data_IF_208585954967
#
_entry.id   IF_208585954967
#
_cell.length_a   1.000
_cell.length_b   1.000
_cell.length_c   1.000
_cell.angle_alpha   90.00
_cell.angle_beta   90.00
_cell.angle_gamma   90.00
#
_symmetry.space_group_name_H-M   'P 1'
#
loop_
_entity.id
_entity.type
_entity.pdbx_description
1 polymer ?
#
# COMPACT_ATOMS: atom_id res chain seq x y z
N UNK A 1 4.63 -26.93 2.36
CA UNK A 1 4.99 -27.64 0.53
C UNK A 1 6.22 -26.92 0.43
N UNK A 2 7.20 -27.48 -0.70
CA UNK A 2 8.25 -26.99 -1.34
C UNK A 2 8.18 -27.46 -2.65
N UNK A 3 8.26 -26.47 -3.83
CA UNK A 3 8.17 -26.65 -5.16
C UNK A 3 9.25 -26.52 -5.58
N UNK A 4 10.21 -27.06 -6.50
CA UNK A 4 11.70 -27.19 -7.16
C UNK A 4 11.34 -27.42 -8.40
N UNK A 5 11.92 -26.09 -9.23
CA UNK A 5 11.77 -26.46 -11.30
C UNK A 5 12.27 -27.79 -11.41
N UNK A 6 12.45 -28.31 -12.84
CA UNK A 6 12.88 -29.60 -13.59
C UNK A 6 13.72 -28.47 -14.53
N UNK A 7 15.36 -29.02 -13.94
CA UNK A 7 15.77 -28.17 -14.56
C UNK A 7 16.19 -28.18 -16.53
N UNK A 8 15.48 -29.29 -17.23
CA UNK A 8 15.51 -29.47 -18.10
C UNK A 8 14.72 -29.23 -19.18
N UNK A 9 13.34 -29.48 -18.05
CA UNK A 9 11.90 -28.98 -18.63
C UNK A 9 10.97 -28.14 -18.94
N UNK A 10 11.28 -27.31 -17.62
CA UNK A 10 10.50 -26.14 -17.41
C UNK A 10 9.01 -26.15 -16.70
N UNK A 11 9.59 -27.47 -16.27
CA UNK A 11 8.02 -28.34 -15.78
C UNK A 11 8.58 -28.40 -13.69
N UNK A 12 7.16 -27.52 -13.37
CA UNK A 12 7.62 -27.50 -11.30
C UNK A 12 7.03 -29.00 -10.95
N UNK A 13 7.64 -29.49 -9.65
CA UNK A 13 7.50 -30.43 -9.06
C UNK A 13 7.41 -30.06 -7.63
N UNK A 14 7.02 -30.63 -7.26
CA UNK A 14 7.15 -31.13 -5.52
C UNK A 14 8.03 -31.88 -4.91
N UNK A 15 8.66 -31.17 -4.49
CA UNK A 15 9.96 -31.71 -3.97
C UNK A 15 9.93 -32.30 -2.41
N UNK A 16 8.60 -31.56 -1.76
CA UNK A 16 8.28 -32.08 -0.38
C UNK A 16 7.33 -31.39 -0.02
N UNK A 17 5.98 -32.60 0.39
CA UNK A 17 5.01 -32.17 0.99
C UNK A 17 4.45 -32.88 2.43
N UNK A 18 4.64 -32.12 3.18
CA UNK A 18 4.49 -32.92 4.97
C UNK A 18 3.32 -32.42 5.10
N UNK A 19 2.60 -33.42 5.56
CA UNK A 19 0.51 -33.40 5.63
C UNK A 19 0.43 -33.15 7.17
N UNK A 20 1.32 -33.49 7.96
CA UNK A 20 1.14 -32.93 9.45
C UNK A 20 1.18 -31.96 9.40
N UNK A 21 0.15 -31.14 10.29
CA UNK A 21 -0.73 -30.36 11.04
C UNK A 21 -0.18 -30.27 12.35
N UNK A 22 0.27 -29.22 12.86
CA UNK A 22 0.70 -28.91 14.74
C UNK A 22 -0.47 -28.44 14.98
N UNK A 23 -1.74 -28.62 14.12
CA UNK A 23 -2.94 -27.81 15.03
C UNK A 23 -4.39 -29.19 14.01
N UNK A 24 -5.48 -29.00 14.65
CA UNK A 24 -6.59 -29.30 13.76
C UNK A 24 -6.85 -28.34 12.70
N UNK A 25 -7.00 -28.32 11.44
CA UNK A 25 -7.10 -28.05 10.45
C UNK A 25 -8.87 -27.48 10.91
N UNK A 26 -8.91 -26.36 10.08
CA UNK A 26 -10.13 -25.26 10.50
C UNK A 26 -11.35 -25.83 9.38
N UNK A 27 -12.59 -26.61 10.23
CA UNK A 27 -13.14 -27.07 9.87
C UNK A 27 -14.12 -26.09 8.35
N UNK A 28 -14.59 -27.17 7.71
CA UNK A 28 -15.08 -26.37 6.46
C UNK A 28 -15.86 -25.48 6.21
N UNK A 29 -17.14 -25.58 7.10
CA UNK A 29 -18.13 -24.41 7.79
C UNK A 29 -17.29 -23.29 7.79
N UNK A 30 -15.97 -23.18 8.37
CA UNK A 30 -15.10 -22.04 8.45
C UNK A 30 -14.52 -21.50 7.38
N UNK A 31 -14.11 -22.52 6.37
CA UNK A 31 -13.16 -21.92 5.14
C UNK A 31 -13.67 -20.81 4.90
N UNK A 32 -15.06 -20.34 4.53
CA UNK A 32 -15.61 -19.50 3.75
C UNK A 32 -15.09 -17.63 4.64
N UNK A 33 -14.40 -17.87 5.72
CA UNK A 33 -14.35 -17.00 6.80
C UNK A 33 -13.16 -16.51 6.25
N UNK A 34 -12.44 -17.38 5.71
CA UNK A 34 -10.86 -17.11 5.74
C UNK A 34 -10.68 -16.12 4.67
N UNK A 35 -9.52 -15.34 4.69
CA UNK A 35 -9.34 -13.81 4.06
C UNK A 35 -9.02 -14.41 2.34
N UNK A 36 -8.26 -15.77 2.26
CA UNK A 36 -7.75 -16.45 1.33
C UNK A 36 -9.02 -17.18 0.63
N UNK A 37 -9.91 -17.49 0.99
CA UNK A 37 -11.24 -17.94 0.27
C UNK A 37 -12.56 -17.13 -0.30
N UNK A 38 -12.37 -15.99 0.43
CA UNK A 38 -13.42 -14.61 0.51
C UNK A 38 -13.24 -13.79 -1.04
N UNK A 39 -13.91 -13.98 -1.92
CA UNK A 39 -13.80 -13.38 -3.26
C UNK A 39 -15.49 -13.33 -4.21
N UNK A 40 -15.90 -12.05 -3.81
CA UNK A 40 -16.62 -11.58 -4.66
C UNK A 40 -17.05 -12.14 -6.35
N UNK A 41 -17.42 -12.35 -6.17
CA UNK A 41 -17.72 -12.88 -8.13
C UNK A 41 -18.25 -11.73 -8.90
N UNK A 42 -17.80 -11.48 -10.20
CA UNK A 42 -18.05 -10.81 -11.35
C UNK A 42 -19.72 -10.66 -11.55
N UNK A 43 -20.31 -11.32 -10.97
CA UNK A 43 -21.95 -11.81 -11.39
C UNK A 43 -22.51 -10.76 -10.08
N UNK A 44 -21.81 -10.96 -8.77
CA UNK A 44 -22.05 -10.11 -7.65
C UNK A 44 -21.64 -8.83 -7.95
N UNK A 45 -20.23 -8.33 -8.23
CA UNK A 45 -19.98 -7.26 -8.43
C UNK A 45 -20.88 -5.90 -9.24
N UNK A 46 -21.34 -7.10 -10.65
CA UNK A 46 -21.99 -6.53 -11.20
C UNK A 46 -23.58 -5.92 -10.46
N UNK A 47 -24.19 -6.91 -9.92
CA UNK A 47 -25.71 -6.83 -9.07
C UNK A 47 -25.28 -5.68 -7.74
N UNK A 48 -23.94 -6.02 -7.25
CA UNK A 48 -23.91 -4.95 -6.21
C UNK A 48 -23.64 -3.28 -7.03
N UNK A 49 -23.48 -3.23 -8.11
CA UNK A 49 -22.99 -1.94 -8.91
C UNK A 49 -24.91 -1.11 -9.46
N UNK A 50 -24.93 -2.44 -9.89
CA UNK A 50 -26.34 -2.05 -10.49
C UNK A 50 -27.34 -1.39 -8.82
N UNK A 51 -27.76 -2.41 -7.82
CA UNK A 51 -28.27 -1.93 -6.84
C UNK A 51 -28.04 -0.91 -6.19
N UNK A 52 -26.64 -0.18 -6.35
CA UNK A 52 -25.81 0.75 -5.69
C UNK A 52 -26.35 1.99 -6.74
N UNK A 53 -26.13 2.23 -7.87
CA UNK A 53 -26.51 2.90 -8.89
C UNK A 53 -27.85 3.50 -8.83
N UNK A 54 -28.54 2.69 -8.11
CA UNK A 54 -30.21 2.96 -7.81
C UNK A 54 -30.58 3.35 -6.41
N UNK A 55 -29.36 3.71 -5.65
CA UNK A 55 -29.38 4.13 -4.41
C UNK A 55 -29.45 3.16 -3.27
N UNK A 56 -29.53 1.63 -3.53
CA UNK A 56 -29.38 0.84 -2.59
C UNK A 56 -28.44 0.89 -1.39
N UNK A 57 -28.49 0.48 -0.27
CA UNK A 57 -27.38 0.74 0.83
C UNK A 57 -26.83 -0.59 0.49
N UNK A 58 -25.33 -0.66 0.78
CA UNK A 58 -24.56 -1.89 0.83
C UNK A 58 -24.93 -2.81 1.54
N UNK A 59 -25.53 -2.37 2.88
CA UNK A 59 -26.09 -3.78 4.26
C UNK A 59 -27.33 -4.26 3.74
N UNK A 60 -28.13 -3.58 2.78
CA UNK A 60 -29.31 -4.17 2.04
C UNK A 60 -29.04 -4.95 1.40
N UNK A 61 -28.10 -4.60 0.12
CA UNK A 61 -27.49 -5.60 -0.60
C UNK A 61 -27.15 -6.57 -0.31
N UNK A 62 -26.13 -6.64 1.00
CA UNK A 62 -25.99 -8.17 1.52
C UNK A 62 -26.74 -8.86 1.75
N UNK A 63 -27.58 -8.25 2.71
CA UNK A 63 -28.96 -9.08 3.11
C UNK A 63 -29.60 -9.55 1.99
N UNK A 64 -30.02 -9.21 0.61
CA UNK A 64 -30.45 -9.31 -0.52
C UNK A 64 -29.97 -10.82 -1.09
N UNK A 65 -28.41 -10.09 -1.37
CA UNK A 65 -27.41 -11.99 -1.79
C UNK A 65 -27.11 -12.72 -0.47
N UNK A 66 -27.57 -12.37 0.30
CA UNK A 66 -27.62 -13.81 1.78
C UNK A 66 -28.71 -14.67 1.28
N UNK A 67 -29.79 -13.92 0.82
CA UNK A 67 -31.52 -14.20 1.09
C UNK A 67 -31.64 -14.98 -0.40
N UNK A 68 -30.33 -14.55 -1.57
CA UNK A 68 -30.61 -15.64 -2.54
C UNK A 68 -29.88 -16.64 -2.53
N UNK A 69 -28.76 -16.40 -1.49
CA UNK A 69 -28.01 -17.69 -1.27
C UNK A 69 -27.91 -18.65 -0.16
N UNK A 70 -29.46 -18.16 0.33
CA UNK A 70 -29.79 -19.36 1.50
C UNK A 70 -29.67 -18.79 2.90
N UNK A 71 -29.10 -17.99 2.61
CA UNK A 71 -28.44 -17.62 4.65
C UNK A 71 -26.76 -17.36 4.03
N UNK A 72 -26.52 -16.30 5.03
CA UNK A 72 -25.44 -15.60 5.75
C UNK A 72 -24.30 -16.48 5.29
N UNK A 73 -24.10 -17.62 5.87
CA UNK A 73 -22.85 -18.87 6.30
C UNK A 73 -23.22 -19.46 4.36
N UNK A 74 -23.76 -19.02 3.53
CA UNK A 74 -23.37 -19.58 2.19
C UNK A 74 -22.66 -18.21 1.35
N UNK A 75 -22.87 -16.96 1.67
CA UNK A 75 -22.24 -16.16 0.77
C UNK A 75 -20.79 -16.07 0.86
N UNK A 76 -19.98 -16.25 0.05
CA UNK A 76 -18.35 -16.42 0.15
C UNK A 76 -17.26 -14.84 0.27
N UNK A 77 -18.36 -14.32 0.74
CA UNK A 77 -17.73 -12.67 1.26
C UNK A 77 -18.29 -11.99 2.36
N UNK A 78 -17.91 -10.97 3.36
CA UNK A 78 -18.72 -10.27 4.35
C UNK A 78 -19.06 -9.14 3.59
N UNK A 79 -20.07 -8.24 4.27
CA UNK A 79 -20.43 -7.40 4.29
C UNK A 79 -19.12 -6.21 4.31
N UNK A 80 -18.11 -6.53 4.87
CA UNK A 80 -16.98 -5.70 5.06
C UNK A 80 -15.87 -5.55 3.52
N UNK A 81 -16.02 -7.08 3.02
CA UNK A 81 -15.61 -7.25 1.01
C UNK A 81 -15.99 -6.09 0.65
N UNK A 82 -17.28 -6.24 0.35
CA UNK A 82 -18.46 -4.87 -0.31
C UNK A 82 -18.38 -3.89 0.11
N UNK A 83 -17.56 -3.42 1.30
CA UNK A 83 -17.23 -1.95 1.29
C UNK A 83 -15.67 -1.99 0.95
N UNK A 84 -15.15 -2.31 0.86
CA UNK A 84 -13.36 -2.62 0.31
C UNK A 84 -13.89 -2.45 -0.90
N UNK A 85 -14.40 -3.44 -2.11
CA UNK A 85 -14.85 -3.40 -3.72
C UNK A 85 -15.49 -2.21 -3.84
N UNK A 86 -16.16 -1.53 -2.83
CA UNK A 86 -17.09 -0.10 -3.24
C UNK A 86 -16.40 1.35 -2.72
N UNK A 87 -15.11 1.03 -1.87
CA UNK A 87 -14.97 2.32 -1.32
C UNK A 87 -14.55 3.26 -2.23
N UNK A 88 -14.84 4.61 -2.56
CA UNK A 88 -13.85 5.48 -3.53
C UNK A 88 -12.43 5.94 -2.89
N UNK A 89 -11.89 6.29 -4.02
CA UNK A 89 -10.39 6.70 -3.84
C UNK A 89 -10.77 8.20 -2.86
N UNK A 90 -10.03 8.24 -2.09
CA UNK A 90 -10.23 9.86 -1.36
C UNK A 90 -9.03 10.66 -1.17
N UNK A 91 -8.88 11.52 -1.32
CA UNK A 91 -7.61 12.74 -1.30
C UNK A 91 -8.01 13.81 -0.02
N UNK A 92 -7.01 13.67 0.66
CA UNK A 92 -7.26 15.04 1.49
C UNK A 92 -6.19 15.84 1.81
N UNK A 93 -6.06 17.46 2.12
CA UNK A 93 -5.01 18.10 2.41
C UNK A 93 -5.34 19.11 2.99
N UNK A 94 -5.26 19.87 4.31
CA UNK A 94 -5.76 20.94 4.70
C UNK A 94 -5.15 22.13 4.54
N UNK A 95 -5.12 23.43 4.81
CA UNK A 95 -4.92 24.68 4.21
C UNK A 95 -3.37 25.01 4.88
N UNK A 96 -2.76 24.50 6.52
CA UNK A 96 -1.78 24.52 6.75
C UNK A 96 -0.35 23.45 6.13
N UNK A 97 -0.95 22.09 5.85
CA UNK A 97 0.13 21.13 4.98
C UNK A 97 0.53 22.33 3.65
N UNK A 98 -0.78 22.73 2.89
CA UNK A 98 -0.79 23.67 1.73
C UNK A 98 0.54 24.08 1.59
N UNK A 99 0.21 25.07 2.67
CA UNK A 99 1.42 26.13 2.91
C UNK A 99 2.91 25.66 3.33
N UNK A 100 3.17 24.42 4.29
CA UNK A 100 3.97 23.92 4.65
C UNK A 100 4.70 23.27 3.13
N UNK A 101 3.91 23.11 2.55
CA UNK A 101 4.48 22.36 0.48
C UNK A 101 5.06 23.36 0.26
N UNK A 102 4.67 25.20 -0.09
CA UNK A 102 5.10 26.02 -0.68
C UNK A 102 6.53 26.56 -0.11
N UNK A 103 7.10 25.70 1.42
CA UNK A 103 7.76 25.67 1.66
C UNK A 103 8.85 25.05 1.66
N UNK A 104 7.91 23.90 2.15
CA UNK A 104 9.41 22.65 2.16
C UNK A 104 8.83 21.99 1.03
N UNK A 105 7.80 21.90 0.15
CA UNK A 105 7.50 20.75 -0.49
C UNK A 105 8.80 20.64 -1.79
N UNK A 106 9.98 21.02 -1.92
CA UNK A 106 11.09 20.73 -2.76
C UNK A 106 11.36 18.72 -2.65
N UNK A 107 11.23 18.45 -1.53
CA UNK A 107 11.68 17.00 -1.15
C UNK A 107 10.38 15.98 -0.45
N UNK A 108 10.09 15.45 -1.21
CA UNK A 108 8.99 14.33 -0.67
C UNK A 108 8.70 12.96 -0.57
N UNK A 109 8.98 12.70 0.35
CA UNK A 109 8.56 10.96 0.31
C UNK A 109 6.71 10.86 0.43
N UNK A 110 7.14 9.90 -0.23
CA UNK A 110 5.75 9.41 -1.11
C UNK A 110 5.67 7.61 -0.68
N UNK A 111 5.04 7.52 0.11
CA UNK A 111 5.17 5.70 0.34
C UNK A 111 3.44 5.94 0.80
N UNK A 112 3.33 4.21 0.41
CA UNK A 112 2.30 3.32 0.86
C UNK A 112 2.28 2.96 2.06
N UNK A 113 1.70 3.28 3.66
CA UNK A 113 1.78 2.76 4.67
C UNK A 113 1.42 1.19 5.06
N UNK A 114 2.87 0.36 5.07
CA UNK A 114 2.59 -1.00 5.30
C UNK A 114 1.53 -1.40 6.09
N UNK A 115 0.56 -0.89 7.01
CA UNK A 115 -0.32 -1.52 7.46
C UNK A 115 -1.30 -0.84 6.00
N UNK A 116 -2.54 -1.54 6.17
CA UNK A 116 -3.90 -1.10 5.65
C UNK A 116 -4.85 -0.68 6.49
N UNK A 117 -6.07 0.22 6.08
CA UNK A 117 -6.96 0.83 7.24
C UNK A 117 -7.68 -0.66 7.84
N UNK A 118 -8.80 -0.40 8.89
CA UNK A 118 -9.56 -1.55 9.00
C UNK A 118 -10.64 -1.60 7.88
N UNK A 119 -10.37 -1.23 6.76
CA UNK A 119 -11.08 -1.59 5.27
C UNK A 119 -10.06 -2.07 4.39
N UNK A 120 -9.22 -2.75 5.17
CA UNK A 120 -7.87 -3.38 4.24
C UNK A 120 -7.49 -2.67 3.21
N UNK A 121 -7.65 -0.96 2.74
CA UNK A 121 -7.07 -0.35 1.92
C UNK A 121 -5.86 0.54 2.43
N UNK A 122 -4.79 0.80 0.92
CA UNK A 122 -3.36 1.22 1.41
C UNK A 122 -4.28 2.84 1.62
N UNK A 123 -2.84 3.31 2.63
CA UNK A 123 -2.78 5.19 3.26
C UNK A 123 -1.90 5.47 2.17
N UNK A 124 -1.74 6.43 1.52
CA UNK A 124 -0.86 7.21 1.00
C UNK A 124 -0.48 8.47 1.75
N UNK A 125 0.64 8.75 1.70
CA UNK A 125 1.16 10.03 2.69
C UNK A 125 1.75 10.56 1.89
N UNK A 126 1.91 11.68 1.67
CA UNK A 126 2.63 13.06 1.24
C UNK A 126 3.19 13.15 2.37
N UNK A 127 4.59 13.62 2.20
CA UNK A 127 5.48 14.14 3.73
C UNK A 127 7.04 14.66 3.37
N UNK A 128 7.22 15.67 4.03
CA UNK A 128 8.51 16.54 3.86
C UNK A 128 9.60 16.40 5.30
N UNK A 129 10.14 17.31 5.77
CA UNK A 129 10.71 18.09 6.52
C UNK A 129 10.64 19.35 6.64
N UNK A 130 10.81 20.47 7.56
CA UNK A 130 10.59 21.39 7.93
C UNK A 130 12.35 21.40 7.94
N UNK A 131 13.07 23.09 7.78
CA UNK A 131 13.82 23.20 8.75
C UNK A 131 14.59 22.87 10.34
N UNK A 132 13.44 22.87 11.18
CA UNK A 132 13.89 21.87 12.35
C UNK A 132 13.74 20.21 12.42
N UNK A 133 13.68 19.99 10.86
CA UNK A 133 13.76 18.11 10.86
C UNK A 133 12.55 17.43 11.56
N UNK A 134 11.93 18.26 11.45
CA UNK A 134 10.57 17.80 12.00
C UNK A 134 9.64 17.11 10.42
N UNK A 135 8.85 15.90 10.75
CA UNK A 135 8.16 15.34 9.68
C UNK A 135 6.80 16.35 9.84
N UNK A 136 6.60 16.91 8.40
CA UNK A 136 5.52 17.47 7.66
C UNK A 136 5.07 16.48 6.71
N UNK A 137 3.27 16.40 7.00
CA UNK A 137 2.48 16.12 6.49
C UNK A 137 1.55 17.16 5.32
N UNK A 138 2.05 16.75 4.06
CA UNK A 138 1.22 17.50 2.97
C UNK A 138 -0.06 17.36 2.65
N UNK A 139 -0.40 16.09 2.13
CA UNK A 139 -1.56 15.06 2.23
C UNK A 139 -1.42 13.87 2.37
N UNK A 140 -2.93 13.35 2.09
CA UNK A 140 -3.15 11.84 2.40
C UNK A 140 -3.99 11.32 1.80
N UNK A 141 -3.97 9.97 1.26
CA UNK A 141 -4.69 9.69 0.35
C UNK A 141 -5.49 8.03 0.70
N UNK A 142 -5.85 7.96 0.27
CA UNK A 142 -7.10 6.47 0.57
C UNK A 142 -7.36 6.25 -0.55
N UNK A 143 -6.49 4.77 -1.05
CA UNK A 143 -6.55 4.45 -2.36
C UNK A 143 -7.32 2.79 -2.32
N UNK A 144 -8.07 2.49 -3.20
CA UNK A 144 -9.00 0.81 -3.36
C UNK A 144 -7.79 0.21 -3.65
N UNK A 145 -7.07 0.09 -4.60
CA UNK A 145 -5.70 -0.63 -5.03
C UNK A 145 -4.55 0.03 -5.33
N UNK A 146 -3.64 -0.75 -5.08
CA UNK A 146 -1.95 -0.25 -5.85
C UNK A 146 -1.44 -0.39 -7.30
N UNK A 147 -2.50 0.41 -7.87
CA UNK A 147 -1.97 0.40 -9.19
C UNK A 147 -1.61 1.71 -9.81
N UNK A 148 -1.19 1.62 -11.01
CA UNK A 148 -0.20 2.74 -11.24
C UNK A 148 -1.28 3.66 -11.39
N UNK A 149 -2.42 3.61 -12.25
CA UNK A 149 -3.56 4.29 -12.52
C UNK A 149 -4.54 5.10 -11.61
N UNK A 150 -4.35 4.49 -10.37
CA UNK A 150 -4.75 4.83 -9.30
C UNK A 150 -3.76 5.89 -8.24
N UNK A 151 -2.18 5.53 -8.73
CA UNK A 151 -0.91 6.45 -8.02
C UNK A 151 -0.81 7.87 -9.41
N UNK A 152 -1.27 7.36 -10.42
CA UNK A 152 -0.99 8.54 -11.63
C UNK A 152 -2.29 9.81 -10.68
N UNK A 153 -3.23 8.97 -10.89
CA UNK A 153 -4.88 9.84 -9.99
C UNK A 153 -4.19 10.56 -8.81
N UNK A 154 -3.57 10.02 -7.52
CA UNK A 154 -3.08 10.68 -6.40
C UNK A 154 -2.43 11.67 -6.65
N UNK A 155 -1.57 11.47 -7.49
CA UNK A 155 -0.35 12.38 -7.75
C UNK A 155 -0.72 13.61 -8.64
N UNK A 156 -1.79 13.72 -9.43
CA UNK A 156 -2.31 14.66 -10.61
C UNK A 156 -3.29 15.39 -9.40
N UNK A 157 -4.11 14.80 -7.90
CA UNK A 157 -4.97 15.56 -7.16
C UNK A 157 -3.97 15.80 -6.08
N UNK A 158 -2.72 15.94 -6.11
CA UNK A 158 -1.67 16.34 -5.43
C UNK A 158 -1.26 17.61 -6.32
N UNK A 159 -0.77 17.57 -7.25
CA UNK A 159 -0.35 18.42 -7.91
C UNK A 159 -1.33 19.58 -7.74
N UNK A 160 -2.57 19.27 -8.22
CA UNK A 160 -3.91 20.29 -8.05
C UNK A 160 -3.71 20.74 -6.81
N UNK A 161 -4.54 20.19 -6.01
CA UNK A 161 -3.96 20.67 -4.69
C UNK A 161 -2.98 21.87 -3.46
N UNK A 162 -1.81 21.46 -4.13
CA UNK A 162 -0.55 22.51 -4.38
C UNK A 162 -0.59 23.46 -5.04
N UNK A 163 -1.02 23.57 -5.72
CA UNK A 163 -1.37 24.94 -6.88
C UNK A 163 -0.28 24.75 -7.81
N UNK A 164 -0.22 23.72 -8.42
CA UNK A 164 0.71 23.08 -9.74
C UNK A 164 1.86 23.14 -9.24
N UNK A 165 2.72 23.60 -8.21
CA UNK A 165 4.27 23.26 -7.80
C UNK A 165 4.35 21.95 -7.94
N UNK A 166 5.31 21.96 -9.18
CA UNK A 166 5.84 20.13 -9.10
C UNK A 166 6.88 19.87 -7.91
N UNK A 167 6.64 18.60 -8.15
CA UNK A 167 7.75 18.27 -7.07
C UNK A 167 9.00 18.17 -8.17
N UNK A 168 10.34 18.19 -6.97
CA UNK A 168 11.80 18.46 -7.79
C UNK A 168 12.62 16.47 -7.41
N UNK A 169 12.13 16.10 -6.06
CA UNK A 169 12.97 14.69 -5.86
C UNK A 169 11.58 14.52 -4.78
N UNK A 170 11.45 12.88 -5.33
CA UNK A 170 10.51 11.82 -4.81
C UNK A 170 11.30 10.67 -3.70
N UNK A 171 11.27 10.29 -2.97
CA UNK A 171 11.64 9.27 -1.85
C UNK A 171 10.06 8.18 -1.80
N UNK A 172 10.57 6.98 -2.21
CA UNK A 172 9.88 6.07 -2.33
C UNK A 172 10.13 4.57 -1.84
N UNK A 173 9.81 3.52 -1.48
CA UNK A 173 10.15 2.35 -1.43
C UNK A 173 10.42 1.66 -2.30
N UNK A 174 10.46 1.82 -3.75
CA UNK A 174 10.53 1.27 -5.17
C UNK A 174 9.45 0.76 -5.36
N UNK A 175 8.22 0.62 -5.14
CA UNK A 175 7.21 -0.21 -6.04
C UNK A 175 7.44 0.28 -7.12
N UNK A 176 6.98 -0.68 -8.15
CA UNK A 176 6.95 -0.19 -9.41
C UNK A 176 5.77 0.36 -9.99
N UNK A 177 4.55 0.29 -9.66
CA UNK A 177 3.40 1.36 -9.84
C UNK A 177 3.61 2.27 -9.76
N UNK A 178 3.68 3.13 -8.47
CA UNK A 178 4.34 4.45 -8.06
C UNK A 178 5.44 4.91 -8.45
N UNK A 179 6.57 4.21 -8.95
CA UNK A 179 7.50 4.62 -9.95
C UNK A 179 7.08 5.12 -11.45
N UNK A 180 6.14 4.51 -12.27
CA UNK A 180 5.83 4.38 -13.50
C UNK A 180 4.76 5.99 -13.20
N UNK A 181 4.24 5.99 -12.05
CA UNK A 181 3.04 6.78 -11.93
C UNK A 181 3.78 8.12 -11.69
N UNK A 182 5.20 8.18 -10.99
CA UNK A 182 5.50 9.50 -10.78
C UNK A 182 6.09 9.87 -12.03
N UNK A 183 6.87 9.08 -12.83
CA UNK A 183 7.56 9.39 -14.42
C UNK A 183 6.63 9.92 -15.16
N UNK A 184 5.73 9.18 -15.08
CA UNK A 184 4.14 9.66 -15.88
C UNK A 184 4.09 11.50 -15.29
N UNK A 185 3.20 11.91 -14.03
CA UNK A 185 2.89 13.08 -13.50
C UNK A 185 4.19 14.20 -13.18
N UNK A 186 5.06 13.83 -13.11
CA UNK A 186 6.39 14.58 -12.68
C UNK A 186 7.76 13.75 -13.50
N UNK A 187 8.28 13.77 -15.09
CA UNK A 187 9.14 13.33 -15.45
C UNK A 187 10.57 14.13 -15.08
N UNK A 188 10.35 15.05 -14.80
CA UNK A 188 11.81 15.99 -14.12
C UNK A 188 11.89 15.66 -12.71
N UNK A 189 11.17 15.10 -12.05
CA UNK A 189 11.73 14.67 -10.26
C UNK A 189 12.40 13.80 -10.10
N UNK A 190 13.44 14.11 -9.66
CA UNK A 190 14.77 12.59 -9.18
C UNK A 190 14.11 11.80 -8.06
N UNK A 191 13.97 10.87 -8.83
CA UNK A 191 13.68 9.75 -8.12
C UNK A 191 14.77 8.89 -7.13
N UNK A 192 14.33 8.74 -5.79
CA UNK A 192 15.17 7.76 -4.81
C UNK A 192 14.73 6.86 -4.06
N UNK A 193 15.30 5.97 -3.58
CA UNK A 193 14.67 4.69 -2.61
C UNK A 193 15.20 5.33 -1.09
N UNK A 194 14.06 5.10 -0.43
CA UNK A 194 14.00 5.00 0.83
C UNK A 194 14.81 4.41 1.67
N UNK A 195 15.76 5.15 2.41
CA UNK A 195 17.06 4.43 3.23
C UNK A 195 16.24 3.41 4.31
N UNK A 196 15.10 3.91 5.01
CA UNK A 196 14.64 2.77 5.93
C UNK A 196 14.46 1.16 4.85
N UNK A 197 13.60 1.15 3.97
CA UNK A 197 13.36 0.30 3.11
C UNK A 197 14.82 -0.67 2.45
N UNK A 198 15.71 0.30 2.12
CA UNK A 198 17.09 -0.14 1.45
C UNK A 198 17.75 -0.67 2.27
N UNK A 199 18.14 -0.19 3.65
CA UNK A 199 18.46 -0.99 5.21
C UNK A 199 17.67 -2.13 5.79
N UNK A 200 16.20 -2.03 5.09
CA UNK A 200 15.43 -3.08 5.90
C UNK A 200 15.78 -4.37 4.93
N UNK A 201 15.64 -3.66 3.72
CA UNK A 201 16.11 -5.16 2.47
C UNK A 201 17.63 -5.65 2.74
N UNK A 202 18.42 -4.97 2.59
CA UNK A 202 20.07 -5.55 3.29
C UNK A 202 20.24 -6.18 4.21
N UNK A 203 19.15 -5.89 5.41
CA UNK A 203 19.83 -6.50 6.72
C UNK A 203 18.98 -7.96 6.62
N UNK A 204 17.62 -8.08 5.73
CA UNK A 204 16.98 -9.10 5.39
C UNK A 204 18.14 -10.32 4.78
N UNK A 205 18.56 -9.64 3.27
CA UNK A 205 19.01 -10.17 2.32
C UNK A 205 20.61 -10.47 2.21
N UNK A 206 20.54 -9.54 2.95
CA UNK A 206 22.56 -9.94 3.29
C UNK A 206 23.22 -10.96 3.89
N UNK A 207 22.29 -10.07 4.99
CA UNK A 207 22.57 -11.18 6.13
C UNK A 207 24.20 -11.12 6.75
N UNK A 208 25.19 -9.85 6.26
CA UNK A 208 26.43 -9.07 6.65
C UNK A 208 26.62 -8.07 7.93
N UNK A 209 26.19 -8.09 9.35
CA UNK A 209 26.21 -7.44 10.30
C UNK A 209 27.50 -6.26 10.25
N UNK A 210 28.33 -6.92 10.22
CA UNK A 210 29.48 -5.25 9.24
C UNK A 210 28.88 -4.47 8.26
N UNK A 211 28.61 -5.28 7.26
CA UNK A 211 28.27 -4.31 6.05
C UNK A 211 26.29 -3.82 6.18
N UNK A 212 25.82 -3.91 6.87
CA UNK A 212 24.95 -3.18 6.89
C UNK A 212 25.00 -2.25 8.23
N UNK A 213 25.79 -2.62 9.20
CA UNK A 213 26.32 -1.16 10.12
C UNK A 213 26.99 -0.40 9.39
N UNK A 214 27.96 -0.20 8.40
CA UNK A 214 28.78 0.89 7.70
C UNK A 214 27.87 1.27 6.08
N UNK A 215 27.08 0.23 5.94
CA UNK A 215 25.79 1.07 5.03
C UNK A 215 24.57 2.00 5.76
N UNK A 216 24.31 1.73 7.19
CA UNK A 216 23.66 2.79 8.08
C UNK A 216 24.60 3.90 8.48
N UNK A 217 25.43 3.32 8.27
CA UNK A 217 26.61 5.06 8.73
C UNK A 217 26.69 5.53 7.38
N UNK A 218 26.92 5.09 6.21
CA UNK A 218 26.69 6.17 5.18
C UNK A 218 25.25 6.83 4.81
N UNK A 219 24.24 5.80 4.94
CA UNK A 219 22.60 6.64 4.74
C UNK A 219 22.40 7.36 5.87
N UNK A 220 22.94 7.22 7.01
CA UNK A 220 22.35 7.81 7.98
C UNK A 220 23.30 8.60 8.90
N UNK A 221 24.83 8.53 8.44
CA UNK A 221 25.78 9.85 9.10
C UNK A 221 26.19 10.67 8.54
N UNK A 222 26.09 10.72 7.37
CA UNK A 222 25.80 11.76 6.16
C UNK A 222 24.90 13.20 6.53
N UNK A 223 24.87 13.12 7.96
CA UNK A 223 24.28 14.19 8.27
C UNK A 223 25.25 16.12 8.73
N UNK A 224 26.27 15.19 8.93
CA UNK A 224 27.43 16.59 8.93
C UNK A 224 28.24 17.36 7.69
N UNK A 225 27.87 16.66 6.59
CA UNK A 225 28.90 16.83 5.34
C UNK A 225 27.51 17.57 4.37
N UNK A 226 27.16 18.69 4.32
CA UNK A 226 26.32 19.14 2.87
C UNK A 226 25.60 18.38 2.28
N UNK A 227 25.45 16.75 1.58
CA UNK A 227 24.50 16.63 1.11
C UNK A 227 23.58 15.80 1.94
N UNK A 228 22.34 16.50 2.12
CA UNK A 228 21.53 15.86 3.10
C UNK A 228 20.66 14.49 2.31
N UNK A 229 21.00 13.82 2.78
CA UNK A 229 19.96 11.94 2.48
C UNK A 229 18.64 12.12 3.49
N UNK A 230 17.45 12.21 3.05
CA UNK A 230 16.73 12.34 3.62
C UNK A 230 16.03 11.30 4.73
N UNK A 231 15.79 10.75 5.78
CA UNK A 231 15.26 9.77 6.26
C UNK A 231 13.64 10.33 7.34
N UNK A 232 13.15 10.06 6.40
CA UNK A 232 11.50 10.32 7.31
C UNK A 232 10.84 9.32 7.52
N UNK A 233 10.85 9.31 8.93
CA UNK A 233 10.85 8.31 9.89
C UNK A 233 9.31 8.23 9.69
N UNK A 234 8.87 6.97 8.65
CA UNK A 234 7.73 6.53 8.85
C UNK A 234 7.22 5.74 9.95
N UNK A 235 6.89 6.04 10.98
CA UNK A 235 6.56 5.67 12.26
C UNK A 235 5.63 4.00 11.83
N UNK A 236 6.76 3.11 11.85
CA UNK A 236 6.05 1.71 11.77
C UNK A 236 5.69 1.18 13.34
N UNK A 237 4.11 0.82 13.48
CA UNK A 237 3.53 0.61 14.62
C UNK A 237 5.06 -0.37 15.42
N UNK A 238 5.30 0.35 16.92
CA UNK A 238 5.59 -0.36 17.49
C UNK A 238 5.19 -1.64 18.06
N UNK A 239 5.05 -2.60 17.72
CA UNK A 239 3.93 -3.33 18.34
C UNK A 239 4.93 -3.84 20.02
N UNK A 240 4.34 -2.99 20.62
CA UNK A 240 4.27 -4.02 22.55
C UNK A 240 3.92 -5.26 22.57
#
# INVERSE_FOLDING_TARGET
>A
MRIKPNGDSGIWYVSRFVDDHNQDLLPAKFVPYLPSYRKISDVNLAHIDSLRQVGISIPKIYESIAAQAGGFNLVPFTKRDMYNEHMSDLFWSDRRSQDDYKIFGDVLAFDATYGRNKYNLPVVVFSGVNHHNQTCVFATAMVSCESQALYVWVLRKFLECMGGKALKLVITNGDRSMRLAIQEVFPEAHHRLCSWHLLRNVTVNVCKPRFTMLLRSCLLLYHHTNDRLWCIKTTGAHNK
#
